data_IF_716429503228
#
_entry.id   IF_716429503228
#
_cell.length_a   1.000
_cell.length_b   1.000
_cell.length_c   1.000
_cell.angle_alpha   90.00
_cell.angle_beta   90.00
_cell.angle_gamma   90.00
#
_symmetry.space_group_name_H-M   'P 1'
#
loop_
_entity.id
_entity.type
_entity.pdbx_description
1 polymer ?
#
# COMPACT_ATOMS: atom_id res chain seq x y z
N UNK A 1 5.00 -2.46 -2.05
CA UNK A 1 4.54 -2.91 -3.39
C UNK A 1 3.63 -4.11 -3.09
N UNK A 2 2.21 -4.73 -3.47
CA UNK A 2 1.67 -5.56 -2.76
C UNK A 2 2.04 -6.52 -4.43
N UNK A 3 2.30 -7.90 -4.49
CA UNK A 3 2.14 -8.86 -5.36
C UNK A 3 0.56 -9.66 -5.29
N UNK A 4 0.07 -9.64 -6.41
CA UNK A 4 -1.28 -10.82 -6.15
C UNK A 4 -1.38 -11.80 -7.06
N UNK A 5 0.16 -11.85 -8.23
CA UNK A 5 0.64 -12.72 -9.51
C UNK A 5 1.54 -12.28 -9.78
N UNK A 6 2.75 -13.74 -10.20
CA UNK A 6 4.00 -13.00 -10.78
C UNK A 6 5.05 -12.75 -9.68
N UNK A 7 6.38 -12.79 -9.69
CA UNK A 7 7.27 -12.13 -8.69
C UNK A 7 8.10 -10.93 -9.12
N UNK A 8 8.52 -10.71 -8.11
CA UNK A 8 9.59 -8.96 -7.95
C UNK A 8 10.37 -9.45 -7.39
N UNK A 9 11.29 -9.08 -8.05
CA UNK A 9 12.84 -9.51 -7.38
C UNK A 9 13.47 -7.33 -6.86
N UNK A 10 13.94 -7.14 -5.96
CA UNK A 10 13.94 -5.97 -5.25
C UNK A 10 15.57 -5.69 -5.01
N UNK A 11 16.25 -4.89 -5.26
CA UNK A 11 17.18 -4.67 -4.87
C UNK A 11 17.70 -3.03 -4.45
N UNK A 12 18.53 -2.71 -2.84
CA UNK A 12 18.11 -1.58 -3.12
C UNK A 12 20.42 -0.71 -2.46
N UNK A 13 20.35 0.59 -2.13
CA UNK A 13 21.87 0.93 -1.88
C UNK A 13 21.84 0.76 -0.34
N UNK A 14 21.24 -0.23 0.36
CA UNK A 14 21.55 -0.14 1.50
C UNK A 14 22.05 -1.75 1.71
N UNK A 15 22.03 -2.90 0.44
CA UNK A 15 22.49 -3.64 0.53
C UNK A 15 21.53 -4.93 0.73
N UNK A 16 20.31 -4.29 0.63
CA UNK A 16 18.95 -5.39 1.51
C UNK A 16 18.15 -5.55 0.16
N UNK A 17 17.49 -6.58 0.14
CA UNK A 17 16.83 -7.15 -1.35
C UNK A 17 15.90 -7.97 -1.04
N UNK A 18 15.65 -8.48 -1.84
CA UNK A 18 15.05 -9.93 -2.06
C UNK A 18 13.88 -10.24 -3.26
N UNK A 19 12.90 -11.30 -3.04
CA UNK A 19 12.01 -11.74 -4.42
C UNK A 19 10.75 -11.89 -3.37
N UNK A 20 9.78 -10.96 -3.71
CA UNK A 20 8.21 -11.18 -3.15
C UNK A 20 7.45 -11.77 -4.19
N UNK A 21 6.70 -12.53 -3.93
CA UNK A 21 5.76 -13.62 -4.81
C UNK A 21 4.06 -13.35 -4.32
N UNK A 22 3.59 -13.68 -4.86
CA UNK A 22 1.31 -13.73 -4.59
C UNK A 22 1.41 -13.99 -2.83
N UNK A 23 1.17 -12.69 -2.78
CA UNK A 23 0.42 -12.65 -1.34
C UNK A 23 1.45 -11.66 -0.21
N UNK A 24 2.67 -11.62 -0.80
CA UNK A 24 4.02 -11.34 0.47
C UNK A 24 3.82 -9.33 -0.37
N UNK A 25 4.76 -8.68 0.71
CA UNK A 25 4.44 -7.27 0.72
C UNK A 25 6.03 -6.75 0.70
N UNK A 26 6.40 -5.83 -0.05
CA UNK A 26 7.61 -5.16 0.32
C UNK A 26 7.42 -3.71 1.10
N UNK A 27 7.73 -3.64 2.07
CA UNK A 27 7.37 -2.14 2.45
C UNK A 27 8.62 -1.39 2.57
N UNK A 28 8.93 -0.64 2.17
CA UNK A 28 10.01 0.37 2.11
C UNK A 28 9.93 1.89 2.51
N UNK A 29 11.10 2.31 3.67
CA UNK A 29 11.03 3.74 3.64
C UNK A 29 12.28 4.57 2.78
N UNK A 30 11.96 5.04 1.76
CA UNK A 30 13.23 6.20 1.49
C UNK A 30 13.55 6.77 2.32
N UNK A 31 13.30 7.73 3.10
CA UNK A 31 13.43 8.37 4.00
C UNK A 31 14.52 9.47 3.74
N UNK A 32 15.69 9.77 4.21
CA UNK A 32 16.91 10.37 3.49
C UNK A 32 17.19 10.17 2.46
N UNK A 33 16.85 9.14 1.46
CA UNK A 33 16.91 8.68 -0.15
C UNK A 33 17.98 7.19 0.22
N UNK A 34 17.47 6.34 -0.96
CA UNK A 34 17.70 5.30 -1.28
C UNK A 34 17.87 5.40 -3.21
N UNK A 35 18.55 4.47 -3.39
CA UNK A 35 18.46 3.80 -4.73
C UNK A 35 18.18 2.79 -4.80
N UNK A 36 17.09 2.06 -5.50
CA UNK A 36 16.80 0.70 -5.76
C UNK A 36 16.19 0.83 -7.03
N UNK A 37 16.27 -0.55 -7.36
CA UNK A 37 15.58 -1.35 -8.30
C UNK A 37 14.72 -2.26 -8.34
N UNK A 38 13.71 -2.31 -9.12
CA UNK A 38 12.71 -3.59 -9.36
C UNK A 38 12.54 -4.38 -10.33
N UNK A 39 12.48 -5.69 -10.14
CA UNK A 39 12.57 -6.08 -11.51
C UNK A 39 11.43 -7.62 -12.02
N UNK A 40 11.39 -8.14 -12.29
CA UNK A 40 11.17 -9.66 -12.29
C UNK A 40 11.92 -10.77 -11.99
N UNK A 41 11.50 -11.25 -11.08
CA UNK A 41 12.47 -12.22 -10.74
C UNK A 41 13.28 -12.79 -11.63
N UNK A 42 14.61 -13.86 -11.67
CA UNK A 42 14.92 -14.26 -12.46
C UNK A 42 14.37 -16.39 -13.06
N UNK A 43 13.74 -16.28 -12.09
CA UNK A 43 12.46 -17.64 -12.03
C UNK A 43 11.37 -17.29 -13.27
N UNK A 44 10.80 -15.82 -12.85
CA UNK A 44 9.82 -15.46 -13.02
C UNK A 44 9.71 -15.09 -14.53
N UNK A 45 11.17 -14.64 -14.84
CA UNK A 45 11.22 -14.15 -16.33
C UNK A 45 11.65 -15.07 -17.47
N UNK A 46 11.85 -16.42 -16.16
CA UNK A 46 12.18 -17.47 -17.74
C UNK A 46 10.35 -18.25 -17.77
N UNK A 47 9.93 -18.53 -17.32
CA UNK A 47 8.68 -18.71 -16.78
C UNK A 47 7.87 -18.22 -17.70
N UNK A 48 7.22 -16.76 -17.19
CA UNK A 48 6.65 -16.19 -17.89
C UNK A 48 5.25 -15.95 -17.30
N UNK A 49 4.45 -14.92 -17.65
CA UNK A 49 3.12 -14.96 -16.74
C UNK A 49 2.74 -13.66 -16.45
N UNK A 50 1.68 -13.65 -15.92
CA UNK A 50 0.79 -13.01 -15.39
C UNK A 50 1.66 -11.69 -14.55
N UNK A 51 2.26 -10.83 -14.45
CA UNK A 51 2.63 -9.51 -13.57
C UNK A 51 0.96 -9.16 -12.74
N UNK A 52 0.40 -9.43 -11.50
CA UNK A 52 -0.19 -8.38 -10.98
C UNK A 52 0.03 -8.11 -9.85
N UNK A 53 0.15 -6.38 -9.86
CA UNK A 53 0.42 -6.28 -8.58
C UNK A 53 0.20 -4.72 -8.25
N UNK A 54 -0.23 -4.16 -6.88
CA UNK A 54 -0.15 -2.76 -6.94
C UNK A 54 0.84 -2.08 -5.94
N UNK A 55 1.39 -1.00 -6.29
CA UNK A 55 2.43 0.18 -5.69
C UNK A 55 1.78 1.20 -5.22
N UNK A 56 2.02 1.10 -3.92
CA UNK A 56 1.47 2.63 -3.03
C UNK A 56 2.91 3.24 -2.55
N UNK A 57 2.51 4.70 -3.34
CA UNK A 57 3.58 5.85 -2.09
C UNK A 57 2.91 6.12 -1.32
N UNK A 58 3.21 6.12 0.28
CA UNK A 58 2.90 6.70 1.13
C UNK A 58 3.40 7.50 1.75
N UNK A 59 3.19 8.96 2.00
CA UNK A 59 3.97 10.29 2.41
C UNK A 59 4.30 10.28 3.35
N UNK A 60 5.24 10.65 3.94
CA UNK A 60 5.79 10.76 5.54
C UNK A 60 5.79 12.16 5.83
N UNK A 61 5.32 12.05 7.21
CA UNK A 61 5.34 13.66 7.96
C UNK A 61 6.19 14.25 7.41
N UNK A 62 6.44 15.65 7.97
CA UNK A 62 7.48 16.41 7.43
C UNK A 62 8.58 16.14 8.22
N UNK A 63 8.89 16.01 9.55
CA UNK A 63 9.10 15.32 10.70
C UNK A 63 10.05 14.02 10.60
N UNK A 64 9.85 13.39 9.91
CA UNK A 64 9.96 12.01 9.54
C UNK A 64 10.57 11.74 8.02
N UNK A 65 10.52 13.11 6.97
CA UNK A 65 11.28 13.02 5.89
C UNK A 65 12.70 12.36 5.76
N UNK A 66 13.53 12.99 7.06
CA UNK A 66 14.91 12.20 6.41
C UNK A 66 14.99 11.28 7.59
N UNK A 67 13.93 10.32 8.15
CA UNK A 67 14.37 9.04 8.58
C UNK A 67 15.20 8.06 8.04
N UNK A 68 16.07 7.43 8.84
CA UNK A 68 16.85 5.99 8.21
C UNK A 68 16.31 5.09 7.27
N UNK A 69 16.47 5.03 5.77
CA UNK A 69 16.16 4.24 5.00
C UNK A 69 15.99 3.11 5.68
N UNK A 70 14.99 2.23 5.01
CA UNK A 70 14.20 0.88 5.80
C UNK A 70 13.56 0.32 4.61
N UNK A 71 14.09 -1.69 5.28
CA UNK A 71 13.20 -2.05 3.99
C UNK A 71 12.75 -3.50 4.76
N UNK A 72 11.48 -3.94 4.77
CA UNK A 72 10.27 -4.86 4.82
C UNK A 72 10.23 -5.71 4.09
N UNK A 73 10.87 -6.43 4.44
CA UNK A 73 10.15 -8.22 3.47
C UNK A 73 9.08 -8.78 4.24
N UNK A 74 7.89 -8.80 4.22
CA UNK A 74 6.57 -8.72 4.89
C UNK A 74 6.39 -10.07 3.57
N UNK A 75 6.23 -11.40 4.41
CA UNK A 75 5.52 -12.63 3.54
C UNK A 75 4.62 -12.81 4.05
N UNK A 76 3.37 -13.39 3.70
CA UNK A 76 2.03 -13.57 3.30
C UNK A 76 1.74 -14.21 4.63
N UNK A 77 2.73 -15.08 5.33
CA UNK A 77 2.61 -15.87 6.71
C UNK A 77 2.70 -15.00 7.51
N UNK A 78 3.48 -13.56 7.49
CA UNK A 78 3.59 -12.36 8.77
C UNK A 78 2.43 -11.62 8.38
N UNK A 79 1.43 -11.71 7.75
CA UNK A 79 0.26 -10.92 7.51
C UNK A 79 -0.94 -11.80 7.98
N UNK A 80 -1.37 -10.86 9.04
CA UNK A 80 -2.76 -11.55 10.04
C UNK A 80 -3.69 -11.33 9.24
N UNK A 81 -4.46 -12.53 9.35
CA UNK A 81 -6.21 -12.34 8.60
C UNK A 81 -6.95 -12.87 9.15
N UNK A 82 -8.42 -11.61 8.85
CA UNK A 82 -9.59 -12.05 10.29
C UNK A 82 -10.52 -12.69 8.97
N UNK A 83 -11.01 -13.51 9.41
CA UNK A 83 -12.20 -14.29 8.99
C UNK A 83 -13.26 -13.29 9.42
N UNK A 84 -14.36 -12.50 8.08
CA UNK A 84 -15.28 -11.70 8.33
C UNK A 84 -16.58 -12.25 8.70
N UNK A 85 -17.42 -11.45 9.59
CA UNK A 85 -18.93 -11.72 9.43
C UNK A 85 -19.32 -12.49 8.93
N UNK A 86 -20.67 -13.36 9.27
CA UNK A 86 -21.63 -14.03 8.39
C UNK A 86 -20.85 -14.37 7.10
N UNK A 87 -19.55 -15.05 7.26
CA UNK A 87 -18.85 -15.86 6.05
C UNK A 87 -18.64 -14.97 4.58
N UNK A 88 -18.87 -13.56 4.90
CA UNK A 88 -18.32 -12.63 4.17
C UNK A 88 -17.18 -12.49 3.23
N UNK A 89 -16.16 -12.93 4.01
CA UNK A 89 -14.91 -13.36 3.56
C UNK A 89 -13.46 -13.33 4.62
N UNK A 90 -12.18 -12.76 4.04
CA UNK A 90 -11.81 -12.73 4.81
C UNK A 90 -10.64 -10.98 4.60
N UNK A 91 -10.01 -10.35 5.70
CA UNK A 91 -9.19 -9.38 5.80
C UNK A 91 -7.87 -9.48 6.29
N UNK A 92 -7.09 -9.34 5.60
CA UNK A 92 -5.15 -9.42 5.53
C UNK A 92 -5.03 -8.01 6.47
N UNK A 93 -4.54 -7.54 7.25
CA UNK A 93 -4.16 -6.53 7.99
C UNK A 93 -2.46 -6.31 7.54
N UNK A 94 -2.18 -5.32 6.77
CA UNK A 94 -0.93 -5.08 5.69
C UNK A 94 -0.20 -4.68 6.75
N UNK A 95 -0.98 -3.12 7.02
CA UNK A 95 -0.59 -1.84 7.79
C UNK A 95 -1.55 -1.53 8.61
N UNK A 96 -1.24 -0.79 10.19
CA UNK A 96 -2.49 -0.18 10.56
C UNK A 96 -3.18 -1.26 11.45
N UNK A 97 -4.35 -1.33 11.81
CA UNK A 97 -5.04 -2.20 12.78
C UNK A 97 -6.49 -2.44 12.01
N UNK A 98 -6.64 -3.84 12.38
CA UNK A 98 -8.30 -4.48 12.34
C UNK A 98 -8.85 -4.36 13.78
N UNK A 99 -9.38 -3.82 14.54
CA UNK A 99 -10.36 -4.36 16.14
C UNK A 99 -8.76 -4.34 16.88
N UNK A 100 -8.71 -5.90 17.35
CA UNK A 100 -7.46 -5.99 18.14
C UNK A 100 -6.19 -6.28 17.27
N UNK A 101 -6.04 -6.52 15.82
CA UNK A 101 -5.27 -6.91 14.76
C UNK A 101 -4.43 -6.39 14.80
N UNK A 102 -3.40 -5.91 14.76
CA UNK A 102 -1.99 -5.02 14.03
C UNK A 102 -1.57 -5.69 12.88
N UNK A 103 -0.97 -5.30 11.96
CA UNK A 103 -0.69 -5.05 10.61
C UNK A 103 1.49 -5.10 10.88
N UNK A 104 2.03 -5.81 10.32
CA UNK A 104 3.47 -5.87 10.87
C UNK A 104 4.14 -4.82 9.71
N UNK A 105 3.41 -4.08 9.37
CA UNK A 105 4.41 -3.09 8.50
C UNK A 105 4.34 -1.76 9.48
N UNK A 106 5.55 -1.27 9.51
CA UNK A 106 6.03 -0.26 10.57
C UNK A 106 5.43 1.50 9.41
N UNK A 107 5.35 2.09 10.40
CA UNK A 107 4.20 3.33 9.90
C UNK A 107 4.59 4.40 10.39
N UNK A 108 4.74 5.88 9.91
CA UNK A 108 5.17 6.92 10.47
C UNK A 108 4.16 7.93 10.59
N UNK A 109 2.58 7.52 10.35
CA UNK A 109 1.38 7.80 10.73
C UNK A 109 0.64 7.08 10.62
N UNK A 110 -0.83 7.47 11.56
CA UNK A 110 -1.72 6.18 11.37
C UNK A 110 -2.29 6.38 9.82
N UNK A 111 -2.47 5.05 9.73
CA UNK A 111 -3.02 4.74 8.77
C UNK A 111 -3.34 2.82 8.86
N UNK A 112 -4.36 2.67 7.58
CA UNK A 112 -4.74 1.62 7.86
C UNK A 112 -4.47 0.78 5.82
N UNK A 113 -3.88 -0.24 5.47
CA UNK A 113 -3.60 -0.72 4.30
C UNK A 113 -4.16 -2.25 4.53
N UNK A 114 -5.12 -2.73 4.30
CA UNK A 114 -6.06 -3.85 4.46
C UNK A 114 -6.85 -4.94 2.97
N UNK A 115 -6.12 -5.67 2.96
CA UNK A 115 -6.71 -6.30 1.54
C UNK A 115 -7.66 -7.07 1.94
N UNK A 116 -8.97 -7.44 1.30
CA UNK A 116 -9.71 -7.93 1.51
C UNK A 116 -10.10 -8.89 0.26
N UNK A 117 -10.43 -9.98 0.56
CA UNK A 117 -10.99 -11.09 -0.55
C UNK A 117 -13.09 -11.30 0.23
N UNK A 118 -13.39 -11.03 -0.40
CA UNK A 118 -14.93 -11.02 -0.22
C UNK A 118 -15.69 -12.07 -1.35
N UNK A 119 -16.92 -12.45 -0.79
CA UNK A 119 -17.91 -13.38 -1.67
C UNK A 119 -18.92 -12.80 -2.05
N UNK A 120 -18.90 -12.80 -3.18
CA UNK A 120 -20.37 -12.77 -4.33
C UNK A 120 -21.55 -12.86 -2.60
N UNK A 121 -22.02 -11.73 -3.09
CA UNK A 121 -23.36 -11.42 -2.43
C UNK A 121 -23.24 -11.22 -1.01
N UNK A 122 -21.70 -10.97 -0.28
CA UNK A 122 -21.75 -10.59 0.91
C UNK A 122 -21.63 -9.10 1.09
N UNK A 123 -22.12 -8.44 2.32
CA UNK A 123 -22.46 -6.95 2.76
C UNK A 123 -21.29 -6.77 3.60
N UNK A 124 -20.87 -5.94 3.98
CA UNK A 124 -19.90 -5.77 4.97
C UNK A 124 -19.76 -3.89 5.34
N UNK A 125 -19.70 -3.99 6.10
CA UNK A 125 -19.84 -2.52 7.41
C UNK A 125 -18.05 -2.46 7.81
N UNK A 126 -17.58 -1.60 7.45
CA UNK A 126 -16.00 -1.51 7.95
C UNK A 126 -16.26 0.61 8.55
N UNK A 127 -15.54 0.34 9.82
CA UNK A 127 -15.33 1.49 9.94
C UNK A 127 -13.85 1.94 9.84
N UNK A 128 -14.24 3.84 9.83
CA UNK A 128 -12.82 3.92 9.44
C UNK A 128 -13.05 5.60 10.20
N UNK A 129 -11.91 5.83 10.98
CA UNK A 129 -12.12 7.15 11.92
C UNK A 129 -12.40 8.36 10.96
N UNK A 130 -13.31 9.16 11.37
CA UNK A 130 -13.84 10.25 10.27
C UNK A 130 -12.75 11.38 10.63
N UNK A 131 -12.53 12.10 9.14
CA UNK A 131 -11.92 12.72 8.92
C UNK A 131 -10.57 12.30 8.12
N UNK A 132 -10.23 10.69 8.02
CA UNK A 132 -9.40 10.53 7.47
C UNK A 132 -9.53 10.28 5.80
N UNK A 133 -8.34 10.25 5.07
CA UNK A 133 -8.61 10.07 4.05
C UNK A 133 -8.69 8.79 3.68
N UNK A 134 -9.79 8.26 2.76
CA UNK A 134 -9.77 6.86 2.58
C UNK A 134 -10.19 6.31 1.36
N UNK A 135 -9.40 5.61 0.44
CA UNK A 135 -10.03 5.02 -1.23
C UNK A 135 -9.17 3.52 -0.66
N UNK A 136 -10.31 3.02 -1.62
CA UNK A 136 -9.87 1.36 -2.30
C UNK A 136 -9.65 1.43 -3.78
N UNK A 137 -9.42 0.04 -4.14
CA UNK A 137 -9.14 -0.23 -5.63
C UNK A 137 -9.78 -1.71 -5.61
N UNK A 138 -10.65 -1.58 -6.65
CA UNK A 138 -11.24 -3.51 -6.68
C UNK A 138 -10.08 -3.70 -7.55
N UNK A 139 -9.36 -4.73 -7.09
CA UNK A 139 -7.97 -5.85 -7.63
C UNK A 139 -8.69 -6.66 -8.81
N UNK A 140 -10.02 -7.40 -8.21
CA UNK A 140 -10.68 -8.12 -8.78
C UNK A 140 -12.14 -8.09 -8.43
N UNK A 141 -13.05 -8.47 -9.76
CA UNK A 141 -14.22 -8.69 -9.21
C UNK A 141 -14.97 -7.40 -9.64
N UNK A 142 -16.05 -7.38 -8.78
CA UNK A 142 -16.86 -6.10 -8.55
C UNK A 142 -17.66 -5.82 -6.94
N UNK A 143 -17.66 -4.70 -6.86
CA UNK A 143 -18.79 -3.69 -5.36
C UNK A 143 -19.07 -2.74 -5.47
N UNK A 144 -19.97 -2.19 -4.61
CA UNK A 144 -20.76 -1.08 -4.65
C UNK A 144 -20.54 -1.04 -3.18
N UNK A 145 -20.28 0.30 -3.57
CA UNK A 145 -19.82 1.55 -2.49
C UNK A 145 -20.96 2.10 -1.75
N UNK A 146 -21.22 1.82 -0.81
CA UNK A 146 -22.04 2.99 0.57
C UNK A 146 -23.85 3.18 -0.33
N UNK A 147 -23.52 1.38 -1.34
CA UNK A 147 -24.96 1.12 -2.16
C UNK A 147 -25.26 1.91 -2.90
N UNK A 148 -24.46 2.96 -3.57
CA UNK A 148 -24.93 3.76 -5.07
C UNK A 148 -23.95 4.17 -6.06
N UNK A 149 -22.17 3.89 -5.72
CA UNK A 149 -21.17 3.92 -6.23
C UNK A 149 -20.37 2.29 -7.09
N UNK A 150 -21.24 1.52 -8.31
CA UNK A 150 -20.67 0.49 -8.59
C UNK A 150 -19.08 0.66 -8.78
N UNK A 151 -18.37 -0.23 -8.39
CA UNK A 151 -16.73 -0.49 -8.87
C UNK A 151 -16.06 -1.83 -9.09
N UNK A 152 -15.94 -2.07 -10.65
CA UNK A 152 -15.24 -2.89 -11.30
C UNK A 152 -13.85 -3.12 -10.84
N UNK A 153 -13.08 -4.54 -11.50
CA UNK A 153 -11.63 -4.38 -11.72
C UNK A 153 -11.14 -3.42 -12.11
N UNK A 154 -9.41 -2.83 -11.58
CA UNK A 154 -8.95 -1.69 -11.91
C UNK A 154 -9.52 -0.44 -11.72
N UNK A 155 -10.67 -0.38 -10.86
CA UNK A 155 -11.27 0.82 -10.54
C UNK A 155 -11.28 1.58 -9.20
N UNK A 156 -10.87 2.84 -8.75
CA UNK A 156 -10.05 3.66 -7.72
C UNK A 156 -11.16 3.87 -7.39
N UNK A 157 -11.87 3.96 -6.08
CA UNK A 157 -12.75 4.73 -5.67
C UNK A 157 -12.08 5.52 -4.78
N UNK A 158 -12.30 6.91 -4.47
CA UNK A 158 -11.74 7.76 -3.44
C UNK A 158 -12.85 8.26 -2.65
N UNK A 159 -13.27 8.46 -0.97
CA UNK A 159 -14.19 8.87 -0.27
C UNK A 159 -13.74 10.03 0.06
N UNK A 160 -15.22 10.71 0.44
CA UNK A 160 -14.94 11.85 1.35
C UNK A 160 -13.96 11.87 2.45
N UNK A 161 -13.95 12.63 3.31
CA UNK A 161 -13.87 12.52 4.79
C UNK A 161 -14.68 12.49 5.70
N UNK A 162 -16.02 12.81 5.08
CA UNK A 162 -17.08 12.75 6.12
C UNK A 162 -17.88 11.37 6.53
N UNK A 163 -17.77 11.08 7.70
CA UNK A 163 -18.68 9.88 8.40
C UNK A 163 -17.00 8.75 8.64
N UNK A 164 -17.84 7.97 9.61
CA UNK A 164 -17.05 6.79 9.88
C UNK A 164 -17.30 5.68 9.27
N UNK A 165 -18.29 5.33 8.49
CA UNK A 165 -18.47 4.12 7.90
C UNK A 165 -18.44 3.82 6.51
N UNK A 166 -18.19 2.82 5.64
CA UNK A 166 -18.12 2.29 4.96
C UNK A 166 -18.78 0.87 4.68
N UNK A 167 -19.47 1.00 3.44
CA UNK A 167 -20.27 -0.21 3.34
C UNK A 167 -19.92 -0.85 1.88
N UNK A 168 -19.46 -2.10 2.02
CA UNK A 168 -19.38 -2.55 0.67
C UNK A 168 -20.52 -3.77 0.18
N UNK A 169 -20.48 -3.75 -0.71
CA UNK A 169 -21.52 -5.04 -1.21
C UNK A 169 -20.89 -5.68 -2.52
N UNK A 170 -20.25 -6.77 -2.44
CA UNK A 170 -19.99 -7.51 -3.08
C UNK A 170 -20.53 -7.93 -4.73
N UNK A 171 -20.44 -7.76 -5.49
CA UNK A 171 -21.48 -8.29 -6.78
C UNK A 171 -21.17 -9.14 -7.52
N UNK A 172 -19.81 -9.87 -6.96
CA UNK A 172 -19.28 -11.03 -7.55
C UNK A 172 -17.85 -11.17 -6.54
N UNK A 173 -17.09 -12.33 -6.71
CA UNK A 173 -16.44 -12.62 -5.53
C UNK A 173 -15.34 -11.15 -6.27
N UNK A 174 -14.61 -10.71 -5.30
CA UNK A 174 -14.01 -9.51 -5.00
C UNK A 174 -12.33 -9.70 -4.34
N UNK A 175 -11.74 -8.72 -4.43
CA UNK A 175 -10.40 -8.36 -4.25
C UNK A 175 -10.11 -6.74 -3.97
N UNK A 176 -9.97 -6.70 -2.72
CA UNK A 176 -10.74 -4.79 -2.56
C UNK A 176 -9.22 -4.65 -2.27
N UNK A 177 -8.49 -3.92 -2.27
CA UNK A 177 -7.53 -2.85 -1.34
C UNK A 177 -7.92 -2.07 -0.73
N UNK A 178 -8.00 -1.78 0.26
CA UNK A 178 -8.37 -0.82 1.02
C UNK A 178 -7.41 0.22 1.98
N UNK A 179 -7.12 1.34 1.59
CA UNK A 179 -5.98 2.40 1.93
C UNK A 179 -6.74 3.29 2.69
N UNK A 180 -6.67 3.43 3.57
CA UNK A 180 -7.28 4.67 4.51
C UNK A 180 -6.13 5.48 5.98
N UNK A 181 -6.10 6.79 6.10
CA UNK A 181 -4.75 7.32 6.58
C UNK A 181 -5.35 8.87 7.51
N UNK A 182 -4.68 9.00 8.37
CA UNK A 182 -4.89 10.51 8.92
C UNK A 182 -4.36 11.51 7.91
N UNK A 183 -4.91 12.36 7.53
CA UNK A 183 -4.21 13.79 6.43
C UNK A 183 -3.36 14.44 7.28
N UNK A 184 -2.45 14.28 6.35
CA UNK A 184 -0.81 14.96 7.59
C UNK A 184 -0.54 16.09 7.54
N UNK A 185 -1.66 16.80 6.58
CA UNK A 185 -1.84 18.35 6.73
C UNK A 185 -1.17 19.51 6.53
N UNK A 186 -0.23 18.64 5.75
CA UNK A 186 1.13 19.69 5.18
C UNK A 186 1.48 19.57 3.64
N UNK A 187 2.12 20.68 3.58
CA UNK A 187 2.44 21.05 1.80
C UNK A 187 3.26 19.73 0.97
N UNK A 188 2.60 19.54 -0.02
CA UNK A 188 3.12 18.35 -0.89
C UNK A 188 3.48 18.82 -1.60
N UNK A 189 4.88 18.54 -2.11
CA UNK A 189 5.80 19.24 -3.52
C UNK A 189 6.55 18.19 -3.81
N UNK A 190 6.61 17.56 -5.31
CA UNK A 190 6.55 16.05 -5.70
C UNK A 190 7.47 16.81 -6.45
N UNK A 191 8.50 15.95 -7.37
CA UNK A 191 9.87 16.13 -8.29
C UNK A 191 10.06 14.86 -8.47
N UNK A 192 10.04 14.15 -9.82
CA UNK A 192 10.44 12.94 -10.20
C UNK A 192 10.49 11.86 -9.19
N UNK A 193 11.26 11.16 -8.72
CA UNK A 193 10.70 10.39 -6.93
C UNK A 193 10.97 10.65 -6.20
N UNK A 194 10.92 12.24 -6.03
CA UNK A 194 10.75 13.36 -4.67
C UNK A 194 9.53 13.58 -4.19
N UNK A 195 9.74 13.29 -2.73
CA UNK A 195 8.21 14.04 -1.94
C UNK A 195 8.44 14.48 -1.27
N UNK A 196 9.00 15.79 -0.84
CA UNK A 196 9.15 16.92 0.20
C UNK A 196 8.10 17.93 0.35
N UNK A 197 8.15 18.98 1.44
CA UNK A 197 7.30 19.65 2.14
C UNK A 197 7.78 21.18 0.99
N UNK A 198 8.64 21.23 0.76
CA UNK A 198 9.01 22.84 -0.09
C UNK A 198 9.61 21.91 -1.12
N UNK A 199 10.09 23.29 -2.45
CA UNK A 199 10.84 23.27 -3.19
C UNK A 199 12.74 23.31 -3.14
N UNK A 200 12.51 24.10 -1.85
CA UNK A 200 13.89 23.91 -1.45
C UNK A 200 14.73 22.96 -0.66
N UNK A 201 13.83 22.13 -0.41
CA UNK A 201 13.84 20.35 -0.38
C UNK A 201 14.27 19.65 -1.26
N UNK A 202 13.51 19.77 -2.28
CA UNK A 202 13.23 19.08 -3.71
C UNK A 202 14.90 19.59 -4.23
N UNK A 203 15.42 20.92 -4.11
CA UNK A 203 16.63 21.32 -4.53
C UNK A 203 17.55 20.24 -4.04
N UNK A 204 17.50 20.44 -2.50
CA UNK A 204 18.12 19.37 -1.80
C UNK A 204 18.27 17.89 -2.15
N UNK A 205 17.23 17.28 -1.93
CA UNK A 205 17.35 15.79 -2.31
C UNK A 205 17.66 15.58 -3.92
N UNK A 206 17.75 16.48 -4.79
CA UNK A 206 18.48 16.38 -6.20
C UNK A 206 20.18 16.75 -5.81
N UNK A 207 20.07 17.67 -5.02
CA UNK A 207 21.60 18.17 -4.62
C UNK A 207 22.55 16.64 -3.93
N UNK A 208 21.68 16.07 -2.94
CA UNK A 208 22.10 14.84 -2.41
C UNK A 208 22.05 13.66 -3.10
N UNK A 209 21.23 13.24 -4.13
CA UNK A 209 21.08 12.50 -5.12
C UNK A 209 22.43 12.46 -6.18
N UNK A 210 23.42 13.68 -6.49
CA UNK A 210 23.72 14.33 -7.57
C UNK A 210 25.38 14.00 -6.98
N UNK A 211 25.26 14.14 -6.00
CA UNK A 211 26.30 13.93 -5.11
C UNK A 211 27.05 12.24 -4.80
N UNK A 212 25.87 11.51 -4.73
CA UNK A 212 26.19 9.78 -4.50
C UNK A 212 25.42 9.61 -2.94
N UNK A 213 24.99 10.33 -2.42
CA UNK A 213 24.73 9.95 -1.14
C UNK A 213 23.50 9.12 -0.64
N UNK A 214 22.95 8.80 -1.48
CA UNK A 214 22.02 7.57 -1.49
C UNK A 214 22.43 6.54 -1.71
N UNK A 215 24.05 6.10 -2.30
CA UNK A 215 24.60 5.03 -2.21
C UNK A 215 25.12 4.27 -3.55
N UNK A 216 25.25 3.55 -3.91
CA UNK A 216 25.40 2.66 -5.06
C UNK A 216 24.38 1.19 -5.09
N UNK A 217 24.02 1.13 -6.24
CA UNK A 217 23.44 -0.02 -6.51
C UNK A 217 24.60 -1.43 -7.29
#
# INVERSE_FOLDING_TARGET
>A
TIVYSGEVEHRDSTGRGGVIGPGDVQWMTAGAGILHEEFHSSAFSQKGGELKMMQLWVNLPAKDKMATPGYQSITQSDIPVVTLPDNSGTLRVIAGRFGEVTGPAHTFSPLNVWDLALRQGSHLTLNQPEGWSTALVVVEGSVTVNGTTPAGEAQLVVLSQSGDKLHLEASSDAKVLLMAGEPLNEPIVGYGPFVMNSKTEIAEAIRDFNSGRFGQI
#
